data_IF_519279544649
#
_entry.id   IF_519279544649
#
_cell.length_a   1.000
_cell.length_b   1.000
_cell.length_c   1.000
_cell.angle_alpha   90.00
_cell.angle_beta   90.00
_cell.angle_gamma   90.00
#
_symmetry.space_group_name_H-M   'P 1'
#
loop_
_entity.id
_entity.type
_entity.pdbx_description
1 polymer ?
#
# COMPACT_ATOMS: atom_id res chain seq x y z
N UNK A 1 -17.78 -7.51 12.82
CA UNK A 1 -16.67 -8.24 13.53
C UNK A 1 -15.35 -7.03 13.51
N UNK A 2 -15.01 -7.01 14.62
CA UNK A 2 -13.52 -5.72 14.49
C UNK A 2 -12.78 -6.43 14.35
N UNK A 3 -11.83 -5.78 13.28
CA UNK A 3 -10.11 -6.13 12.74
C UNK A 3 -9.39 -6.83 14.39
N UNK A 4 -9.41 -5.91 15.44
CA UNK A 4 -9.00 -6.09 16.64
C UNK A 4 -9.75 -7.82 17.40
N UNK A 5 -10.86 -7.63 16.78
CA UNK A 5 -11.61 -9.32 17.48
C UNK A 5 -10.76 -10.71 16.43
N UNK A 6 -10.67 -10.05 14.91
CA UNK A 6 -9.90 -11.08 14.31
C UNK A 6 -8.30 -11.66 14.46
N UNK A 7 -8.09 -10.59 14.82
CA UNK A 7 -6.54 -10.65 15.12
C UNK A 7 -6.27 -11.53 16.81
N UNK A 8 -7.62 -10.73 17.15
CA UNK A 8 -7.38 -11.94 18.87
C UNK A 8 -7.85 -13.72 18.27
N UNK A 9 -8.64 -13.50 17.63
CA UNK A 9 -9.26 -15.17 17.03
C UNK A 9 -7.54 -15.94 16.14
N UNK A 10 -6.59 -15.09 15.44
CA UNK A 10 -5.32 -15.58 15.04
C UNK A 10 -5.25 -15.86 15.92
N UNK A 11 -4.51 -14.76 17.30
CA UNK A 11 -3.46 -15.57 18.28
C UNK A 11 -4.05 -16.65 18.79
N UNK A 12 -5.17 -16.90 18.83
CA UNK A 12 -5.68 -18.04 19.73
C UNK A 12 -5.56 -19.39 18.93
N UNK A 13 -5.85 -19.29 17.38
CA UNK A 13 -6.00 -20.51 16.89
C UNK A 13 -4.23 -21.03 16.25
N UNK A 14 -3.29 -19.56 16.71
CA UNK A 14 -1.88 -19.88 16.28
C UNK A 14 -1.23 -21.13 17.54
N UNK A 15 -1.91 -20.42 18.86
CA UNK A 15 -1.94 -21.26 19.82
C UNK A 15 -2.29 -22.62 20.47
N UNK A 16 -3.09 -22.73 19.73
CA UNK A 16 -4.27 -23.89 19.94
C UNK A 16 -3.24 -25.07 18.78
N UNK A 17 -3.08 -24.90 17.63
CA UNK A 17 -2.01 -24.94 16.46
C UNK A 17 -0.83 -25.69 17.28
N UNK A 18 -0.25 -24.65 18.20
CA UNK A 18 1.22 -24.99 18.80
C UNK A 18 1.03 -26.72 19.82
N UNK A 19 0.08 -26.20 20.61
CA UNK A 19 -0.74 -27.31 21.46
C UNK A 19 -0.97 -29.02 21.02
N UNK A 20 -1.55 -28.69 19.79
CA UNK A 20 -2.17 -30.16 19.44
C UNK A 20 -1.78 -30.58 17.93
N UNK A 21 -1.10 -30.17 17.19
CA UNK A 21 -0.44 -30.33 15.73
C UNK A 21 -1.92 -30.66 14.73
N UNK A 22 -3.32 -29.61 15.27
CA UNK A 22 -4.33 -29.98 14.56
C UNK A 22 -4.42 -29.35 13.16
N UNK A 23 -4.45 -30.14 12.26
CA UNK A 23 -4.62 -29.98 10.77
C UNK A 23 -6.21 -29.14 10.24
N UNK A 24 -7.30 -28.82 11.34
CA UNK A 24 -8.15 -27.90 11.41
C UNK A 24 -7.84 -26.44 11.74
N UNK A 25 -7.14 -26.56 12.75
CA UNK A 25 -6.22 -25.20 13.13
C UNK A 25 -5.73 -25.13 11.59
N UNK A 26 -5.07 -25.80 10.97
CA UNK A 26 -4.09 -24.74 9.85
C UNK A 26 -5.10 -24.37 8.39
N UNK A 27 -6.36 -25.35 8.48
CA UNK A 27 -7.06 -24.90 7.80
C UNK A 27 -8.12 -23.94 8.16
N UNK A 28 -8.23 -23.42 9.52
CA UNK A 28 -9.03 -22.32 9.98
C UNK A 28 -7.80 -21.14 9.73
N UNK A 29 -6.33 -21.55 10.50
CA UNK A 29 -6.01 -20.09 10.02
C UNK A 29 -5.85 -19.67 8.48
N UNK A 30 -5.84 -20.76 7.44
CA UNK A 30 -5.52 -19.93 6.06
C UNK A 30 -6.79 -19.37 5.60
N UNK A 31 -8.26 -19.54 6.41
CA UNK A 31 -9.52 -19.26 6.11
C UNK A 31 -9.76 -17.47 6.68
N UNK A 32 -8.88 -17.59 7.25
CA UNK A 32 -8.98 -16.29 8.47
C UNK A 32 -7.98 -15.08 7.36
N UNK A 33 -6.47 -16.09 7.66
CA UNK A 33 -5.69 -15.36 7.02
C UNK A 33 -5.75 -14.54 5.22
N UNK A 34 -7.08 -15.06 4.44
CA UNK A 34 -7.87 -14.75 3.28
C UNK A 34 -8.91 -13.90 3.28
N UNK A 35 -9.53 -14.07 4.26
CA UNK A 35 -10.33 -12.91 4.96
C UNK A 35 -9.25 -11.56 5.54
N UNK A 36 -8.54 -11.54 6.22
CA UNK A 36 -8.04 -10.27 6.36
C UNK A 36 -7.34 -9.72 5.43
N UNK A 37 -6.82 -10.79 3.91
CA UNK A 37 -6.25 -9.82 3.08
C UNK A 37 -6.90 -9.58 2.00
N UNK A 38 -8.34 -10.21 1.63
CA UNK A 38 -9.76 -9.52 1.26
C UNK A 38 -10.00 -8.19 1.25
N UNK A 39 -9.82 -8.03 3.16
CA UNK A 39 -9.97 -6.59 3.77
C UNK A 39 -9.15 -5.79 3.14
N UNK A 40 -7.87 -5.47 2.29
CA UNK A 40 -7.10 -4.91 1.77
C UNK A 40 -6.82 -4.52 0.16
N UNK A 41 -8.63 -5.16 -0.22
CA UNK A 41 -8.73 -4.66 -1.31
C UNK A 41 -9.06 -3.06 -1.27
N UNK A 42 -8.06 -2.14 -1.58
CA UNK A 42 -8.09 -0.36 -1.16
C UNK A 42 -8.80 -0.41 -2.75
N UNK A 43 -9.12 0.77 -3.08
CA UNK A 43 -9.34 1.34 -4.51
C UNK A 43 -8.35 0.97 -5.07
N UNK A 44 -8.62 0.54 -6.18
CA UNK A 44 -7.43 0.42 -7.53
C UNK A 44 -6.83 1.89 -7.92
N UNK A 45 -5.29 1.95 -7.85
CA UNK A 45 -5.15 3.44 -8.05
C UNK A 45 -5.52 3.41 -9.69
N UNK A 46 -6.06 5.00 -9.47
CA UNK A 46 -6.19 5.62 -10.53
C UNK A 46 -5.25 6.13 -11.13
N UNK A 47 -4.38 5.97 -11.02
CA UNK A 47 -3.03 6.19 -12.07
C UNK A 47 -1.88 5.44 -11.76
N UNK A 48 -1.30 4.72 -13.13
CA UNK A 48 -0.35 3.72 -13.23
C UNK A 48 1.28 4.27 -12.18
N UNK A 49 1.95 3.50 -12.09
CA UNK A 49 3.60 3.42 -11.31
C UNK A 49 4.70 4.19 -12.49
N UNK A 50 4.01 4.34 -13.41
CA UNK A 50 4.58 4.96 -14.84
C UNK A 50 4.28 6.56 -14.93
N UNK A 51 3.26 6.41 -14.28
CA UNK A 51 2.53 8.30 -14.52
C UNK A 51 3.76 8.57 -13.39
N UNK A 52 3.70 8.14 -12.04
CA UNK A 52 4.40 8.83 -10.97
C UNK A 52 5.96 8.62 -11.61
N UNK A 53 6.50 7.79 -12.17
CA UNK A 53 7.60 7.82 -12.37
C UNK A 53 8.04 9.09 -13.67
N UNK A 54 6.92 9.44 -14.38
CA UNK A 54 6.94 10.18 -15.36
C UNK A 54 6.87 11.80 -14.81
N UNK A 55 6.25 11.89 -13.65
CA UNK A 55 6.05 12.99 -12.79
C UNK A 55 7.26 13.60 -11.97
N UNK A 56 7.69 12.46 -11.09
CA UNK A 56 9.09 12.64 -10.65
C UNK A 56 10.64 13.05 -11.64
N UNK A 57 10.48 12.51 -13.28
CA UNK A 57 11.12 13.05 -14.05
C UNK A 57 11.36 14.58 -14.59
N UNK A 58 10.12 14.98 -14.59
CA UNK A 58 9.62 16.12 -15.20
C UNK A 58 9.57 17.39 -13.86
N UNK A 59 10.03 16.81 -12.60
CA UNK A 59 10.24 17.61 -11.31
C UNK A 59 11.58 18.40 -11.74
N UNK A 60 12.55 17.30 -11.55
CA UNK A 60 13.92 17.82 -12.57
C UNK A 60 14.05 18.78 -13.50
N UNK A 61 12.79 19.07 -14.39
CA UNK A 61 13.23 20.28 -15.33
C UNK A 61 12.60 21.22 -15.00
N UNK A 62 12.55 21.32 -13.88
CA UNK A 62 12.01 22.79 -13.06
C UNK A 62 10.68 23.22 -13.70
N UNK A 63 9.55 22.51 -14.32
CA UNK A 63 8.43 22.73 -14.65
C UNK A 63 7.70 23.04 -13.50
N UNK A 64 6.53 24.14 -13.60
CA UNK A 64 5.59 24.42 -13.01
C UNK A 64 4.46 22.92 -12.57
N UNK A 65 4.19 22.99 -11.40
CA UNK A 65 3.07 21.15 -11.11
C UNK A 65 1.77 21.11 -12.37
N UNK A 66 1.66 22.40 -12.45
CA UNK A 66 0.38 21.98 -14.16
C UNK A 66 1.13 21.67 -15.21
N UNK A 67 1.75 22.15 -15.53
CA UNK A 67 2.34 21.59 -16.40
C UNK A 67 3.48 19.95 -16.49
N UNK A 68 4.01 19.65 -15.67
CA UNK A 68 3.96 18.56 -15.16
C UNK A 68 2.68 17.36 -15.32
N UNK A 69 1.83 18.13 -14.47
CA UNK A 69 0.21 17.36 -14.49
C UNK A 69 -0.28 17.24 -16.30
N UNK A 70 -0.22 17.92 -17.17
CA UNK A 70 -0.61 18.02 -18.31
C UNK A 70 0.39 17.00 -19.37
N UNK A 71 1.44 16.59 -18.83
CA UNK A 71 2.87 16.09 -19.58
C UNK A 71 2.17 14.16 -19.15
N UNK A 72 1.87 14.26 -17.71
CA UNK A 72 2.20 13.06 -17.05
C UNK A 72 0.68 12.57 -17.84
N UNK A 73 -0.52 13.26 -17.71
CA UNK A 73 -2.12 12.85 -18.23
C UNK A 73 -2.40 12.81 -16.76
N UNK A 74 -2.16 13.14 -15.79
CA UNK A 74 -2.81 13.01 -14.36
C UNK A 74 -3.53 14.38 -13.89
N UNK A 75 -4.19 14.51 -12.80
CA UNK A 75 -4.74 15.77 -12.39
C UNK A 75 -3.44 16.66 -11.49
N UNK A 76 -3.60 17.66 -11.28
CA UNK A 76 -2.68 18.34 -10.58
C UNK A 76 -2.38 18.06 -8.99
N UNK A 77 -3.70 17.94 -8.82
CA UNK A 77 -3.81 17.18 -7.12
C UNK A 77 -3.34 16.27 -7.37
N UNK A 78 -3.39 15.00 -7.98
CA UNK A 78 -2.21 13.99 -7.58
C UNK A 78 -0.22 14.12 -8.15
N UNK A 79 -0.45 15.04 -9.25
CA UNK A 79 1.49 15.53 -9.22
C UNK A 79 1.31 16.15 -7.99
N UNK A 80 0.77 16.92 -7.46
CA UNK A 80 1.48 17.62 -6.31
C UNK A 80 1.43 16.66 -4.84
N UNK A 81 0.63 15.71 -4.64
CA UNK A 81 0.86 14.43 -3.68
C UNK A 81 2.02 13.77 -4.03
N UNK A 82 2.31 13.44 -5.13
CA UNK A 82 3.66 12.12 -5.59
C UNK A 82 4.94 13.32 -5.11
N UNK A 83 4.53 14.42 -5.65
CA UNK A 83 6.07 15.44 -5.21
C UNK A 83 6.11 15.83 -4.32
N UNK A 84 5.20 15.46 -3.01
CA UNK A 84 4.99 15.99 -1.69
C UNK A 84 5.65 14.46 -1.45
N UNK A 85 5.06 13.67 -1.16
CA UNK A 85 5.38 12.52 -0.79
C UNK A 85 6.89 12.03 -1.46
N UNK A 86 7.46 12.63 -2.16
CA UNK A 86 9.29 12.09 -2.58
C UNK A 86 9.87 13.41 -2.17
N UNK A 87 9.67 14.37 -1.55
CA UNK A 87 10.33 15.56 -0.68
C UNK A 87 10.61 14.95 0.47
N UNK A 88 9.27 14.66 0.96
CA UNK A 88 8.96 13.46 2.98
C UNK A 88 9.95 12.65 2.50
N UNK A 89 10.57 11.93 1.93
CA UNK A 89 10.89 10.72 1.66
C UNK A 89 12.44 11.16 1.55
N UNK A 90 13.10 12.03 0.51
CA UNK A 90 14.75 12.71 0.47
C UNK A 90 14.79 13.00 1.94
N UNK A 91 13.81 13.59 2.90
CA UNK A 91 14.13 14.67 3.85
C UNK A 91 14.29 13.01 5.27
N UNK A 92 13.74 11.94 4.97
CA UNK A 92 14.13 10.72 5.71
C UNK A 92 15.03 9.99 5.63
N UNK A 93 15.90 10.15 4.53
CA UNK A 93 17.08 9.55 3.98
C UNK A 93 17.06 8.85 3.34
N UNK A 94 16.22 7.84 2.74
CA UNK A 94 15.73 6.92 2.07
C UNK A 94 16.33 7.63 0.51
N UNK A 95 17.01 7.01 0.26
CA UNK A 95 17.76 7.47 -1.37
C UNK A 95 17.10 5.71 -2.26
N UNK A 96 16.89 6.28 -3.34
CA UNK A 96 16.21 5.42 -4.41
C UNK A 96 16.46 3.68 -4.34
N UNK A 97 15.20 2.78 -4.64
CA UNK A 97 14.97 1.89 -5.54
C UNK A 97 14.79 2.39 -6.95
#
# INVERSE_FOLDING_TARGET
MKTSDLNRLIRLLKLYRKETSSREADSLLKTMENITSSSKAGRKPKYTEETKKMILRLRHQNLSVRKIASAAGCSVGYAHQVLKANEAKIHKGEEYE
#
